data_IF_518704931420
#
_entry.id   IF_518704931420
#
_cell.length_a   1.000
_cell.length_b   1.000
_cell.length_c   1.000
_cell.angle_alpha   90.00
_cell.angle_beta   90.00
_cell.angle_gamma   90.00
#
_symmetry.space_group_name_H-M   'P 1'
#
loop_
_entity.id
_entity.type
_entity.pdbx_description
1 polymer ?
#
# COMPACT_ATOMS: atom_id res chain seq x y z
N UNK A 1 12.73 12.18 18.64
CA UNK A 1 12.11 12.70 17.15
C UNK A 1 12.18 11.61 15.68
N UNK A 2 13.60 11.65 15.20
CA UNK A 2 13.08 10.87 14.17
C UNK A 2 12.38 9.69 14.11
N UNK A 3 12.58 8.70 14.64
CA UNK A 3 11.35 7.51 14.58
C UNK A 3 9.82 8.04 14.66
N UNK A 4 9.67 8.95 15.81
CA UNK A 4 8.64 9.02 15.80
C UNK A 4 7.71 9.61 14.25
N UNK A 5 8.43 10.69 13.78
CA UNK A 5 8.52 11.75 12.62
C UNK A 5 7.95 10.31 11.59
N UNK A 6 9.40 9.34 11.29
CA UNK A 6 8.82 7.97 10.32
C UNK A 6 7.60 7.46 10.77
N UNK A 7 7.40 7.08 11.42
CA UNK A 7 6.27 6.66 12.17
C UNK A 7 4.79 7.34 11.50
N UNK A 8 5.01 8.41 12.25
CA UNK A 8 3.67 9.40 11.74
C UNK A 8 3.50 9.43 10.06
N UNK A 9 5.11 9.82 9.29
CA UNK A 9 4.94 9.84 7.67
C UNK A 9 4.25 8.55 7.28
N UNK A 10 4.70 7.00 7.53
CA UNK A 10 4.10 6.22 7.06
C UNK A 10 2.64 5.59 7.53
N UNK A 11 1.96 6.78 8.31
CA UNK A 11 0.48 6.54 8.99
C UNK A 11 -0.44 7.03 7.81
N UNK A 12 0.42 8.70 7.34
CA UNK A 12 -0.68 9.41 6.47
C UNK A 12 -1.20 8.95 5.77
N UNK A 13 -0.75 8.30 4.59
CA UNK A 13 -1.57 7.58 3.83
C UNK A 13 -2.84 6.72 3.94
N UNK A 14 -3.12 6.26 5.18
CA UNK A 14 -4.10 6.10 5.79
C UNK A 14 -4.98 6.82 6.70
N UNK A 15 -5.28 7.70 6.15
CA UNK A 15 -5.76 9.27 7.07
C UNK A 15 -6.85 9.45 5.79
N UNK A 16 -7.87 9.96 6.46
CA UNK A 16 -8.78 10.63 5.69
C UNK A 16 -8.29 12.04 5.56
N UNK A 17 -8.61 12.51 4.22
CA UNK A 17 -7.70 13.96 3.75
C UNK A 17 -8.74 14.66 3.61
N UNK A 18 -10.38 14.53 3.39
CA UNK A 18 -11.12 15.45 3.03
C UNK A 18 -11.86 16.30 4.36
N UNK A 19 -12.48 15.44 4.78
CA UNK A 19 -13.13 15.71 5.78
C UNK A 19 -11.88 15.48 7.08
N UNK A 20 -11.43 16.67 7.97
CA UNK A 20 -11.11 16.48 9.14
C UNK A 20 -11.21 16.55 10.75
N UNK A 21 -13.32 16.37 10.49
CA UNK A 21 -13.66 16.27 11.62
C UNK A 21 -14.03 14.87 12.38
N UNK A 22 -13.42 13.94 11.09
CA UNK A 22 -13.84 12.49 11.47
C UNK A 22 -12.68 11.91 12.12
N UNK A 23 -13.30 11.02 13.07
CA UNK A 23 -12.27 10.32 13.80
C UNK A 23 -11.10 9.16 12.71
N UNK A 24 -11.14 9.60 11.84
CA UNK A 24 -10.26 8.44 10.90
C UNK A 24 -9.06 9.50 10.02
N UNK A 25 -9.64 10.43 10.66
CA UNK A 25 -8.46 12.07 10.34
C UNK A 25 -7.40 11.76 11.64
N UNK A 26 -7.69 11.12 12.87
CA UNK A 26 -7.09 11.06 13.76
C UNK A 26 -6.18 9.62 13.53
N UNK A 27 -5.05 9.62 14.41
CA UNK A 27 -3.68 8.64 14.74
C UNK A 27 -4.49 8.53 16.20
N UNK A 28 -4.93 6.78 16.35
CA UNK A 28 -5.04 6.30 17.37
C UNK A 28 -3.85 5.86 17.98
N UNK A 29 -3.34 6.23 19.52
CA UNK A 29 -2.11 5.59 20.24
C UNK A 29 -2.67 5.03 21.33
N UNK A 30 -1.92 3.76 21.71
CA UNK A 30 -1.73 3.05 22.42
C UNK A 30 -0.31 2.82 23.43
N UNK A 31 -0.33 3.21 24.49
CA UNK A 31 0.87 3.16 25.57
C UNK A 31 0.73 2.02 26.58
N UNK A 32 1.41 0.81 26.41
CA UNK A 32 0.95 -0.20 27.47
C UNK A 32 2.81 -0.76 27.80
N UNK A 33 3.44 -0.75 28.65
CA UNK A 33 4.31 -1.86 29.28
C UNK A 33 5.11 -1.40 28.10
N UNK A 34 5.53 -0.09 28.40
CA UNK A 34 6.77 0.78 27.14
C UNK A 34 6.91 0.26 25.55
N UNK A 35 5.76 0.19 25.76
CA UNK A 35 5.11 -0.25 23.62
C UNK A 35 4.27 1.25 23.49
N UNK A 36 4.59 1.30 22.31
CA UNK A 36 3.59 2.06 21.56
C UNK A 36 2.87 1.54 20.61
N UNK A 37 1.81 1.38 20.53
CA UNK A 37 1.04 0.81 19.52
C UNK A 37 0.34 2.35 18.58
N UNK A 38 0.45 2.45 17.19
CA UNK A 38 -0.03 3.64 16.50
C UNK A 38 -0.86 2.63 15.46
N UNK A 39 -2.36 3.55 15.51
CA UNK A 39 -3.02 2.94 14.21
C UNK A 39 -3.83 4.19 13.39
N UNK A 40 -3.70 3.63 12.39
CA UNK A 40 -4.21 4.69 10.91
C UNK A 40 -5.02 3.54 10.37
N UNK A 41 -6.39 4.92 9.93
CA UNK A 41 -7.05 3.82 8.82
C UNK A 41 -8.20 4.96 7.98
N UNK A 42 -8.77 4.85 7.05
CA UNK A 42 -10.03 5.27 6.12
C UNK A 42 -11.25 4.53 5.90
N UNK A 43 -11.11 3.47 6.54
CA UNK A 43 -11.91 2.37 6.86
C UNK A 43 -11.74 1.26 5.67
N UNK A 44 -10.82 1.62 4.48
CA UNK A 44 -10.71 0.98 3.43
C UNK A 44 -9.06 0.14 3.73
N UNK A 45 -7.96 0.82 3.98
CA UNK A 45 -7.07 0.56 4.37
C UNK A 45 -6.72 1.34 5.64
N UNK A 46 -5.89 -0.32 6.34
CA UNK A 46 -5.24 0.39 7.78
C UNK A 46 -3.63 -0.24 8.20
N UNK A 47 -3.12 0.59 8.64
CA UNK A 47 -2.00 0.29 9.02
C UNK A 47 -1.55 0.55 10.44
N UNK A 48 -1.32 -0.75 11.75
CA UNK A 48 -0.75 -0.69 12.63
C UNK A 48 0.43 -0.50 12.81
N UNK A 49 1.50 0.41 13.88
CA UNK A 49 3.03 0.09 13.74
C UNK A 49 3.35 0.06 15.46
N UNK A 50 3.89 -0.84 15.96
CA UNK A 50 4.47 -0.96 17.19
C UNK A 50 5.91 -0.76 17.16
N UNK A 51 6.25 0.09 18.42
CA UNK A 51 7.82 0.32 18.74
C UNK A 51 8.19 0.25 20.09
N UNK A 52 9.06 0.21 20.55
CA UNK A 52 9.45 -0.17 22.28
C UNK A 52 10.33 1.06 22.03
N UNK A 53 10.83 1.94 21.12
CA UNK A 53 11.48 2.70 21.32
C UNK A 53 11.32 4.51 21.51
N UNK A 54 10.32 3.88 23.04
CA UNK A 54 9.77 5.29 23.67
C UNK A 54 9.97 4.80 25.34
N UNK A 55 10.34 6.29 26.11
CA UNK A 55 10.06 6.01 27.41
C UNK A 55 8.61 6.27 27.68
N UNK A 56 8.22 5.01 28.99
CA UNK A 56 6.55 5.20 29.17
C UNK A 56 7.03 5.80 30.84
N UNK A 57 5.74 6.79 31.15
CA UNK A 57 5.61 7.57 31.94
C UNK A 57 4.41 6.73 32.94
N UNK A 58 3.28 6.79 31.69
CA UNK A 58 2.02 6.18 32.42
C UNK A 58 1.60 6.10 30.71
N UNK A 59 0.32 4.54 31.84
CA UNK A 59 0.12 3.61 30.38
C UNK A 59 -1.40 4.55 29.91
N UNK A 60 -1.68 4.30 28.52
CA UNK A 60 -3.43 5.09 28.46
C UNK A 60 -3.45 4.69 26.77
N UNK A 61 -4.25 5.39 26.50
CA UNK A 61 -5.33 5.88 24.95
C UNK A 61 -5.25 6.87 24.70
N UNK A 62 -5.37 7.49 23.40
CA UNK A 62 -5.47 8.48 22.98
C UNK A 62 -5.77 9.01 21.52
N UNK A 63 -6.16 10.12 20.44
CA UNK A 63 -6.42 10.37 19.72
C UNK A 63 -5.80 11.78 19.57
N UNK A 64 -5.17 11.80 18.02
CA UNK A 64 -4.45 13.34 17.41
C UNK A 64 -5.05 12.99 16.32
N UNK A 65 -5.18 14.50 15.39
CA UNK A 65 -5.25 15.04 14.64
C UNK A 65 -4.08 14.44 13.52
N UNK A 66 -3.61 13.15 12.64
CA UNK A 66 -2.66 12.78 12.15
C UNK A 66 -1.72 13.54 11.73
N UNK A 67 -2.08 14.86 10.36
CA UNK A 67 -1.43 15.85 9.29
C UNK A 67 -0.84 16.73 10.77
N UNK A 68 -2.02 17.63 11.64
CA UNK A 68 -1.43 18.16 12.88
C UNK A 68 -0.40 17.99 13.84
N UNK A 69 -0.41 16.09 14.24
CA UNK A 69 0.46 15.95 14.78
C UNK A 69 2.19 16.18 14.11
N UNK A 70 1.92 15.75 12.83
CA UNK A 70 3.33 15.35 12.29
C UNK A 70 3.87 16.81 12.11
N UNK A 71 2.86 17.47 11.46
CA UNK A 71 3.39 18.74 11.24
C UNK A 71 4.05 19.60 12.39
N UNK A 72 3.68 19.62 13.76
CA UNK A 72 4.32 19.64 14.98
C UNK A 72 5.47 19.46 15.03
N UNK A 73 5.58 17.67 14.81
CA UNK A 73 6.97 16.95 14.84
C UNK A 73 8.28 17.74 14.02
N UNK A 74 7.82 17.79 12.63
CA UNK A 74 8.55 18.09 11.56
C UNK A 74 9.47 19.86 12.39
N UNK A 75 8.56 20.65 12.48
CA UNK A 75 9.16 21.64 13.15
C UNK A 75 10.03 21.36 14.49
N UNK A 76 9.71 20.70 15.56
CA UNK A 76 10.67 20.30 16.92
C UNK A 76 12.31 20.00 16.48
N UNK A 77 13.13 20.11 17.00
CA UNK A 77 14.40 20.28 17.06
C UNK A 77 14.60 18.45 17.49
N UNK A 78 15.80 18.20 16.83
CA UNK A 78 16.09 16.49 17.36
C UNK A 78 15.97 16.05 19.04
N UNK A 79 15.74 15.54 19.32
CA UNK A 79 15.81 15.27 20.72
C UNK A 79 14.40 14.55 21.59
N UNK A 80 14.41 14.11 22.19
CA UNK A 80 13.37 14.31 23.26
C UNK A 80 11.69 14.91 23.04
N UNK A 81 10.83 14.19 22.77
CA UNK A 81 9.06 14.90 22.75
C UNK A 81 8.32 14.60 23.64
N UNK A 82 7.82 15.09 24.66
CA UNK A 82 7.14 14.68 25.55
C UNK A 82 5.43 14.84 25.41
N UNK A 83 4.87 13.80 25.17
CA UNK A 83 3.73 13.76 25.38
C UNK A 83 2.67 13.58 26.54
N UNK A 84 1.47 14.36 26.80
CA UNK A 84 0.64 14.38 28.30
C UNK A 84 -0.60 14.40 27.75
N UNK A 85 -1.31 13.65 28.21
CA UNK A 85 -2.73 14.16 27.91
C UNK A 85 -3.32 15.06 29.10
N UNK A 86 -4.46 15.15 28.78
CA UNK A 86 -5.01 16.14 30.05
C UNK A 86 -6.30 16.70 29.82
N UNK A 87 -7.10 15.79 30.36
CA UNK A 87 -8.97 15.46 30.18
C UNK A 87 -8.47 15.48 28.49
N UNK A 88 -9.44 16.12 27.22
CA UNK A 88 -9.91 15.55 25.81
C UNK A 88 -8.54 16.16 25.24
N UNK A 89 -7.62 17.10 25.58
CA UNK A 89 -6.32 17.99 24.99
C UNK A 89 -4.89 17.12 25.21
N UNK A 90 -4.44 17.06 23.86
CA UNK A 90 -2.88 16.12 24.32
C UNK A 90 -2.13 17.87 24.07
N UNK A 91 -1.54 17.62 24.80
CA UNK A 91 0.09 18.49 25.16
C UNK A 91 1.11 18.43 24.80
N UNK A 92 1.75 18.70 23.71
CA UNK A 92 2.99 18.32 23.17
C UNK A 92 3.95 19.50 23.67
N UNK A 93 5.13 19.22 24.03
CA UNK A 93 6.33 19.52 24.85
C UNK A 93 7.46 19.35 24.44
N UNK A 94 8.48 20.27 24.00
CA UNK A 94 9.64 20.32 23.47
C UNK A 94 10.88 21.47 24.10
N UNK A 95 11.53 21.28 24.79
CA UNK A 95 12.17 22.24 25.53
C UNK A 95 11.20 23.98 25.81
N UNK A 96 11.28 24.79 25.05
CA UNK A 96 10.63 25.87 25.39
C UNK A 96 9.13 26.07 24.34
N UNK A 97 9.05 24.79 23.70
CA UNK A 97 7.94 25.15 22.59
C UNK A 97 6.59 24.09 23.12
N UNK A 98 5.67 24.58 23.20
CA UNK A 98 4.22 23.77 23.83
C UNK A 98 3.35 23.78 23.02
N UNK A 99 2.70 22.84 22.35
CA UNK A 99 1.54 22.38 21.78
C UNK A 99 -0.15 22.07 22.50
N UNK A 100 -1.21 21.80 21.64
CA UNK A 100 -1.94 21.41 22.44
C UNK A 100 -2.96 21.00 20.87
N UNK A 101 -3.02 19.76 21.24
CA UNK A 101 -4.37 19.30 20.19
C UNK A 101 -5.50 18.73 20.52
N UNK A 102 -6.72 18.94 20.20
CA UNK A 102 -7.99 18.16 20.13
C UNK A 102 -8.28 16.77 20.62
N UNK A 103 -8.18 15.92 20.93
CA UNK A 103 -8.28 14.47 21.47
C UNK A 103 -9.86 14.39 20.40
N UNK A 104 -10.10 12.90 20.18
CA UNK A 104 -11.83 12.62 20.25
C UNK A 104 -11.57 11.24 21.24
N UNK A 105 -13.05 10.63 21.15
CA UNK A 105 -12.90 9.56 22.25
C UNK A 105 -12.33 8.13 21.55
N UNK A 106 -12.00 7.74 22.18
CA UNK A 106 -11.00 6.27 21.96
C UNK A 106 -12.33 5.34 21.57
N UNK A 107 -13.30 5.40 21.71
CA UNK A 107 -14.25 4.53 21.63
C UNK A 107 -15.18 4.73 20.18
N UNK A 108 -14.79 5.69 19.39
CA UNK A 108 -15.34 6.09 18.31
C UNK A 108 -14.28 5.66 17.13
N UNK A 109 -12.83 4.94 17.59
CA UNK A 109 -11.90 4.44 16.53
C UNK A 109 -12.38 3.04 16.18
N UNK A 110 -12.22 3.01 15.00
CA UNK A 110 -12.73 1.49 14.19
C UNK A 110 -11.97 0.74 14.80
N UNK A 111 -11.84 -0.53 14.97
CA UNK A 111 -11.59 -2.04 15.46
C UNK A 111 -10.99 -2.09 14.06
N UNK A 112 -9.62 -2.69 14.15
CA UNK A 112 -9.39 -3.72 13.59
C UNK A 112 -9.38 -5.19 13.42
N UNK A 113 -9.19 -5.42 11.79
CA UNK A 113 -9.54 -7.26 11.91
C UNK A 113 -8.19 -7.88 12.17
N UNK A 114 -8.28 -9.02 13.08
CA UNK A 114 -7.72 -9.67 13.99
C UNK A 114 -7.12 -10.50 12.84
N UNK A 115 -5.71 -11.35 12.85
CA UNK A 115 -5.26 -12.31 11.95
C UNK A 115 -6.25 -13.93 13.26
N UNK A 116 -6.40 -13.84 13.79
CA UNK A 116 -7.21 -15.26 14.36
C UNK A 116 -8.01 -15.73 13.65
N UNK A 117 -8.01 -17.30 13.68
CA UNK A 117 -8.81 -18.31 12.79
C UNK A 117 -8.85 -17.42 11.35
N UNK A 118 -7.82 -17.00 10.94
CA UNK A 118 -7.74 -16.71 9.43
C UNK A 118 -6.91 -17.68 8.39
N UNK A 119 -7.01 -17.99 7.18
CA UNK A 119 -6.14 -18.41 6.23
C UNK A 119 -4.92 -17.40 5.88
N UNK A 120 -4.20 -18.30 5.71
CA UNK A 120 -2.22 -18.24 5.37
C UNK A 120 -2.34 -18.22 4.18
N UNK A 121 -1.69 -16.97 3.67
CA UNK A 121 -0.78 -17.54 1.82
C UNK A 121 0.30 -17.67 2.17
N UNK A 122 0.94 -18.37 0.95
CA UNK A 122 2.38 -18.62 1.08
C UNK A 122 2.86 -18.14 0.28
N UNK A 123 3.79 -16.39 -0.24
CA UNK A 123 4.05 -16.35 -1.05
C UNK A 123 5.80 -15.33 -0.50
N UNK A 124 6.31 -15.59 -0.83
CA UNK A 124 7.63 -15.06 -0.73
C UNK A 124 7.72 -13.22 -0.87
N UNK A 125 8.13 -12.79 0.37
CA UNK A 125 8.08 -11.08 0.23
C UNK A 125 8.41 -10.72 -1.07
N UNK A 126 9.86 -10.83 -1.54
CA UNK A 126 10.13 -10.09 -2.62
C UNK A 126 9.92 -10.70 -3.95
N UNK A 127 9.21 -11.52 -4.12
CA UNK A 127 8.43 -12.54 -5.54
C UNK A 127 7.23 -11.53 -5.25
N UNK A 128 6.66 -11.25 -4.33
CA UNK A 128 4.92 -10.68 -4.13
C UNK A 128 5.27 -9.40 -4.24
N UNK A 129 6.45 -8.49 -3.63
CA UNK A 129 6.82 -6.91 -4.31
C UNK A 129 7.32 -6.80 -5.56
N UNK A 130 7.69 -7.39 -6.21
CA UNK A 130 8.47 -7.72 -7.31
C UNK A 130 7.38 -7.96 -8.47
N UNK A 131 6.06 -9.00 -8.20
CA UNK A 131 5.13 -9.20 -9.18
C UNK A 131 4.20 -7.75 -9.31
N UNK A 132 3.99 -7.06 -7.85
CA UNK A 132 2.60 -6.31 -7.75
C UNK A 132 3.42 -4.91 -8.67
N UNK A 133 4.51 -4.92 -8.23
CA UNK A 133 5.27 -3.61 -9.16
C UNK A 133 5.61 -3.78 -11.03
N UNK A 134 5.14 -5.01 -11.28
CA UNK A 134 5.15 -5.09 -12.86
C UNK A 134 3.97 -5.05 -13.26
N UNK A 135 2.72 -5.14 -12.41
CA UNK A 135 1.52 -5.07 -12.68
C UNK A 135 0.44 -3.90 -12.64
N UNK A 136 1.44 -2.93 -11.25
CA UNK A 136 0.67 -1.46 -11.25
C UNK A 136 0.38 -0.63 -12.22
N UNK A 137 1.27 -0.73 -13.18
CA UNK A 137 0.89 -0.03 -14.25
C UNK A 137 0.00 -0.62 -14.96
N UNK A 138 -1.12 -1.61 -15.09
CA UNK A 138 -2.01 -1.65 -15.58
C UNK A 138 -3.20 -1.78 -15.01
N UNK A 139 -3.41 -1.29 -13.47
CA UNK A 139 -4.24 -1.64 -12.84
C UNK A 139 -5.12 -0.18 -13.37
N UNK A 140 -6.53 -0.09 -13.65
CA UNK A 140 -7.17 1.11 -13.50
C UNK A 140 -7.69 1.89 -12.69
N UNK A 141 -7.57 3.56 -12.49
CA UNK A 141 -7.31 4.05 -11.68
C UNK A 141 -9.19 4.79 -11.20
N UNK A 142 -10.23 4.43 -12.17
CA UNK A 142 -11.26 5.02 -12.28
C UNK A 142 -12.26 4.39 -13.06
N UNK A 143 -12.08 2.96 -13.20
CA UNK A 143 -12.97 2.46 -14.42
C UNK A 143 -14.58 1.96 -13.21
N UNK A 144 -15.48 2.36 -14.07
CA UNK A 144 -16.68 1.99 -13.44
C UNK A 144 -17.42 0.38 -13.24
N UNK A 145 -16.55 -0.66 -13.64
CA UNK A 145 -16.18 -1.89 -13.08
C UNK A 145 -15.09 -1.89 -12.03
N UNK A 146 -15.64 -2.05 -10.63
CA UNK A 146 -14.68 -1.45 -9.56
C UNK A 146 -13.45 -2.48 -9.82
N UNK A 147 -13.75 -4.02 -10.25
CA UNK A 147 -12.96 -4.68 -10.47
C UNK A 147 -11.38 -4.60 -10.94
N UNK A 148 -11.84 -3.76 -11.98
CA UNK A 148 -10.16 -3.06 -12.87
C UNK A 148 -9.74 -2.30 -12.03
N UNK A 149 -10.02 -1.77 -11.16
CA UNK A 149 -9.37 -0.78 -10.45
C UNK A 149 -8.76 -1.17 -8.93
N UNK A 150 -8.08 -2.52 -9.50
CA UNK A 150 -7.34 -3.44 -8.37
C UNK A 150 -6.48 -4.44 -9.23
N UNK A 151 -5.95 -5.09 -8.84
CA UNK A 151 -5.03 -6.33 -8.83
C UNK A 151 -5.50 -7.99 -8.43
N UNK A 152 -5.41 -8.78 -9.80
CA UNK A 152 -6.10 -9.91 -8.79
C UNK A 152 -5.11 -10.76 -8.82
N UNK A 153 -5.32 -11.75 -7.10
CA UNK A 153 -4.36 -12.84 -7.14
C UNK A 153 -4.86 -13.94 -7.29
N UNK A 154 -4.52 -14.61 -7.99
CA UNK A 154 -5.24 -15.83 -8.85
C UNK A 154 -4.89 -17.04 -8.70
N UNK A 155 -4.08 -18.00 -7.21
CA UNK A 155 -3.91 -18.82 -6.87
C UNK A 155 -4.63 -19.80 -6.95
N UNK A 156 -3.71 -20.77 -8.37
CA UNK A 156 -4.32 -22.22 -8.73
C UNK A 156 -3.66 -23.43 -8.02
N UNK A 157 -3.50 -24.67 -8.69
CA UNK A 157 -2.95 -25.63 -8.28
C UNK A 157 -1.56 -25.37 -8.53
N UNK A 158 -1.32 -24.86 -9.63
CA UNK A 158 0.29 -25.10 -10.28
C UNK A 158 0.82 -24.48 -10.03
N UNK A 159 -0.01 -22.78 -10.05
CA UNK A 159 0.60 -21.43 -10.33
C UNK A 159 -0.30 -20.17 -9.42
N UNK A 160 0.15 -19.19 -9.10
CA UNK A 160 -0.43 -17.74 -9.27
C UNK A 160 0.17 -17.31 -9.71
N UNK A 161 -1.17 -16.41 -10.49
CA UNK A 161 -1.19 -15.17 -11.16
C UNK A 161 -1.45 -13.85 -10.65
N UNK A 162 -0.74 -12.90 -10.44
CA UNK A 162 -0.95 -11.66 -10.60
C UNK A 162 -1.50 -10.80 -11.59
N UNK A 163 -2.50 -10.45 -11.72
CA UNK A 163 -3.48 -10.03 -12.92
C UNK A 163 -4.16 -8.03 -12.81
N UNK A 164 -3.50 -7.79 -13.64
CA UNK A 164 -4.06 -6.11 -13.67
C UNK A 164 -4.34 -5.59 -15.49
N UNK A 165 -5.53 -5.23 -15.60
CA UNK A 165 -5.88 -4.56 -16.65
C UNK A 165 -6.53 -3.26 -16.37
N UNK A 166 -6.36 -2.23 -17.44
CA UNK A 166 -7.19 -1.06 -17.69
C UNK A 166 -8.41 -1.51 -19.06
N UNK A 167 -8.41 -2.94 -19.72
CA UNK A 167 -8.95 -3.11 -21.04
C UNK A 167 -8.33 -2.29 -21.67
N UNK A 168 -7.18 -1.49 -22.06
CA UNK A 168 -6.68 -1.68 -23.09
C UNK A 168 -5.30 -2.47 -23.24
N UNK A 169 -4.74 -2.78 -22.04
CA UNK A 169 -3.64 -3.77 -21.62
C UNK A 169 -3.84 -4.61 -20.70
N UNK A 170 -2.84 -5.46 -20.81
CA UNK A 170 -3.34 -6.99 -19.80
C UNK A 170 -1.87 -7.01 -19.12
N UNK A 171 -1.53 -6.47 -18.01
CA UNK A 171 -0.63 -7.18 -17.06
C UNK A 171 -0.39 -8.63 -16.76
N UNK A 172 0.35 -9.68 -16.41
CA UNK A 172 0.27 -10.66 -16.06
C UNK A 172 1.50 -11.11 -15.68
N UNK A 173 1.68 -11.84 -14.09
CA UNK A 173 2.88 -12.34 -13.80
C UNK A 173 2.52 -13.64 -13.03
N UNK A 174 2.96 -14.43 -13.45
CA UNK A 174 3.12 -15.94 -13.06
C UNK A 174 4.42 -16.20 -12.26
N UNK A 175 3.93 -17.15 -11.09
CA UNK A 175 4.81 -17.73 -10.72
C UNK A 175 4.35 -18.93 -9.89
N UNK A 176 5.63 -20.08 -9.33
CA UNK A 176 5.05 -20.92 -9.04
C UNK A 176 4.03 -21.18 -7.65
N UNK A 177 3.33 -22.03 -7.43
CA UNK A 177 2.54 -21.92 -6.42
C UNK A 177 3.15 -23.12 -4.90
N UNK A 178 3.11 -22.50 -3.67
CA UNK A 178 3.47 -23.44 -2.59
C UNK A 178 1.98 -23.26 -1.68
N UNK A 179 0.95 -23.27 -2.38
CA UNK A 179 -0.08 -22.75 -1.68
C UNK A 179 -1.42 -24.19 -2.06
N UNK A 180 -1.93 -24.98 -0.32
CA UNK A 180 -3.00 -25.88 -1.15
C UNK A 180 -4.03 -25.78 -1.35
N UNK A 181 -4.61 -24.73 -1.16
CA UNK A 181 -6.00 -24.31 -1.59
C UNK A 181 -5.87 -23.08 -2.80
N UNK A 182 -7.06 -23.28 -3.54
CA UNK A 182 -6.96 -22.06 -4.51
C UNK A 182 -7.51 -21.05 -3.88
N UNK A 183 -7.62 -19.69 -4.74
CA UNK A 183 -7.54 -18.55 -4.12
C UNK A 183 -7.62 -17.91 -4.89
N UNK A 184 -8.99 -16.93 -5.15
CA UNK A 184 -9.24 -15.58 -6.30
C UNK A 184 -9.68 -14.69 -5.19
N UNK A 185 -8.28 -13.61 -5.79
CA UNK A 185 -8.74 -12.26 -4.18
C UNK A 185 -8.40 -11.16 -5.30
N UNK A 186 -8.82 -9.97 -4.73
CA UNK A 186 -8.59 -8.42 -6.05
C UNK A 186 -8.50 -7.66 -5.21
N UNK A 187 -7.15 -6.92 -4.77
CA UNK A 187 -6.86 -6.30 -3.78
C UNK A 187 -6.77 -4.93 -4.85
N UNK A 188 -7.18 -3.47 -4.01
CA UNK A 188 -7.60 -2.42 -4.23
C UNK A 188 -5.83 -1.61 -4.78
N UNK A 189 -5.95 -1.14 -5.78
CA UNK A 189 -4.65 -0.22 -6.20
C UNK A 189 -4.47 0.67 -4.82
N UNK A 190 -4.66 1.39 -4.33
CA UNK A 190 -4.69 2.12 -3.28
C UNK A 190 -3.01 0.86 -2.11
N UNK A 191 -4.09 -0.34 -1.66
CA UNK A 191 -3.58 -1.00 -0.96
C UNK A 191 -2.43 -1.31 -1.89
N UNK A 192 -2.28 -1.56 -3.38
CA UNK A 192 -1.29 -2.07 -3.65
C UNK A 192 -0.02 -1.11 -3.74
N UNK A 193 -0.11 -0.10 -3.87
CA UNK A 193 0.95 0.99 -3.72
C UNK A 193 1.51 1.02 -2.52
N UNK A 194 0.30 0.76 -1.28
CA UNK A 194 0.73 1.34 0.10
C UNK A 194 2.01 0.09 0.35
N UNK A 195 1.54 -1.48 -0.20
CA UNK A 195 2.10 -2.42 0.12
C UNK A 195 3.38 -2.42 -0.37
N UNK A 196 4.10 -2.05 -1.54
CA UNK A 196 5.22 -1.62 -2.43
C UNK A 196 6.40 -1.18 -1.64
N UNK A 197 5.42 -0.20 -0.76
CA UNK A 197 6.18 1.02 0.00
C UNK A 197 6.53 0.51 1.49
N UNK A 198 5.72 0.09 2.22
CA UNK A 198 6.13 -0.47 3.44
C UNK A 198 6.79 -1.67 3.91
N UNK A 199 6.75 -2.36 2.70
CA UNK A 199 7.47 -4.14 3.27
C UNK A 199 8.47 -4.44 2.18
N UNK A 200 9.79 -4.56 3.03
CA UNK A 200 11.12 -5.18 1.97
C UNK A 200 11.09 -6.00 2.31
N UNK A 201 11.13 -7.01 3.74
CA UNK A 201 11.39 -7.64 3.67
C UNK A 201 10.77 -8.94 4.69
N UNK A 202 10.57 -10.13 4.70
CA UNK A 202 9.50 -11.34 5.78
C UNK A 202 8.64 -10.71 6.00
N UNK A 203 7.21 -11.33 5.25
CA UNK A 203 5.61 -11.13 5.46
C UNK A 203 4.95 -12.18 5.65
N UNK A 204 4.08 -11.92 6.38
CA UNK A 204 2.76 -13.27 6.54
C UNK A 204 1.79 -12.43 6.15
N UNK A 205 0.90 -13.05 5.38
CA UNK A 205 -0.08 -12.75 5.04
C UNK A 205 -1.29 -13.76 5.26
N UNK A 206 -2.37 -12.99 5.42
CA UNK A 206 -3.76 -13.40 5.81
C UNK A 206 -5.02 -12.95 5.27
N UNK A 207 -5.95 -13.55 4.83
CA UNK A 207 -7.09 -13.13 4.65
C UNK A 207 -8.36 -14.30 4.78
N UNK A 208 -9.56 -13.15 4.70
CA UNK A 208 -10.92 -13.99 5.24
C UNK A 208 -11.49 -13.04 3.78
N UNK A 209 -12.88 -13.33 3.55
CA UNK A 209 -13.95 -13.15 2.38
C UNK A 209 -13.99 -11.65 2.52
N UNK A 210 -13.85 -10.56 2.98
CA UNK A 210 -13.21 -9.57 3.11
C UNK A 210 -11.88 -8.60 3.34
N UNK A 211 -11.42 -8.84 4.01
CA UNK A 211 -9.66 -8.53 4.16
C UNK A 211 -8.56 -9.54 3.31
N UNK A 212 -7.49 -8.97 3.38
CA UNK A 212 -6.35 -9.13 3.14
C UNK A 212 -5.55 -8.39 4.37
N UNK A 213 -5.13 -9.45 5.35
CA UNK A 213 -3.83 -8.53 6.29
C UNK A 213 -2.25 -8.97 5.81
N UNK A 214 -1.76 -7.98 6.14
CA UNK A 214 -0.46 -8.02 5.85
C UNK A 214 0.60 -7.87 7.09
N UNK A 215 1.42 -8.51 7.76
CA UNK A 215 2.51 -8.82 9.34
C UNK A 215 3.48 -8.53 8.47
N UNK A 216 4.45 -7.76 9.62
CA UNK A 216 5.83 -7.85 9.63
C UNK A 216 5.99 -7.70 10.86
N UNK A 217 7.22 -7.96 11.19
CA UNK A 217 7.73 -7.53 12.59
C UNK A 217 7.22 -6.25 13.52
N UNK A 218 7.00 -5.45 13.02
CA UNK A 218 6.67 -4.06 13.54
C UNK A 218 5.73 -3.56 13.25
N UNK A 219 4.93 -3.96 11.86
CA UNK A 219 3.58 -3.15 11.32
C UNK A 219 2.55 -4.21 10.90
N UNK A 220 1.07 -4.08 11.14
CA UNK A 220 0.65 -4.57 10.61
C UNK A 220 -0.73 -3.73 9.50
N UNK A 221 -0.18 -4.34 8.21
CA UNK A 221 -1.35 -3.66 7.57
C UNK A 221 -2.70 -4.34 7.12
N UNK A 222 -3.40 -3.90 6.98
CA UNK A 222 -4.97 -4.66 6.41
C UNK A 222 -5.35 -3.95 5.03
N UNK A 223 -6.35 -4.27 4.61
CA UNK A 223 -6.97 -3.72 3.11
C UNK A 223 -8.29 -4.52 3.11
N UNK A 224 -9.38 -4.36 2.88
CA UNK A 224 -10.96 -4.46 2.15
C UNK A 224 -10.42 -5.06 1.16
N UNK A 225 -10.82 -6.05 0.48
CA UNK A 225 -10.63 -7.13 -0.94
C UNK A 225 -12.09 -5.95 -1.88
N UNK A 226 -11.26 -6.03 -3.36
CA UNK A 226 -12.80 -5.50 -3.99
C UNK A 226 -13.84 -6.81 -4.22
N UNK A 227 -14.87 -6.74 -3.70
CA UNK A 227 -16.31 -7.46 -4.18
C UNK A 227 -16.52 -7.82 -5.69
N UNK A 228 -16.36 -8.89 -6.11
CA UNK A 228 -16.55 -9.30 -7.50
C UNK A 228 -15.87 -9.97 -8.51
N UNK A 229 -15.72 -10.18 -9.93
CA UNK A 229 -15.45 -11.46 -10.62
C UNK A 229 -14.95 -10.63 -11.52
N UNK A 230 -13.30 -11.02 -11.42
CA UNK A 230 -12.47 -10.30 -12.13
C UNK A 230 -12.82 -11.22 -13.64
N UNK A 231 -12.46 -9.79 -14.45
CA UNK A 231 -12.91 -10.54 -15.76
C UNK A 231 -12.10 -11.97 -16.76
N UNK A 232 -12.53 -12.93 -17.29
CA UNK A 232 -11.35 -13.94 -17.85
C UNK A 232 -10.35 -13.62 -18.66
N UNK A 233 -9.23 -13.14 -18.04
CA UNK A 233 -8.68 -12.64 -18.59
C UNK A 233 -7.40 -13.86 -19.64
N UNK A 234 -7.52 -14.98 -19.41
CA UNK A 234 -7.22 -16.33 -20.18
C UNK A 234 -7.16 -16.43 -21.49
N UNK A 235 -8.69 -15.81 -21.65
CA UNK A 235 -9.41 -15.90 -22.90
C UNK A 235 -8.95 -14.60 -24.63
N UNK A 236 -7.72 -13.62 -23.37
CA UNK A 236 -7.51 -12.60 -24.05
C UNK A 236 -5.89 -12.94 -24.54
N UNK A 237 -5.40 -13.64 -23.98
CA UNK A 237 -4.04 -14.14 -23.88
C UNK A 237 -3.85 -14.71 -25.51
N UNK A 238 -2.80 -14.60 -26.55
CA UNK A 238 -2.73 -15.51 -27.87
C UNK A 238 -1.98 -16.59 -27.36
N UNK A 239 -3.01 -17.47 -27.88
CA UNK A 239 -2.60 -19.16 -27.76
C UNK A 239 -1.58 -19.82 -28.53
N UNK A 240 -1.09 -18.78 -29.59
CA UNK A 240 -0.17 -18.66 -30.83
C UNK A 240 0.62 -17.65 -31.09
N UNK A 241 2.06 -17.71 -31.11
CA UNK A 241 2.62 -16.44 -31.36
C UNK A 241 3.40 -16.81 -32.35
N UNK A 242 2.99 -15.83 -33.50
CA UNK A 242 3.70 -16.04 -34.71
C UNK A 242 4.96 -15.65 -34.78
N UNK A 243 5.62 -14.62 -34.22
CA UNK A 243 6.67 -14.14 -34.31
C UNK A 243 7.16 -13.57 -33.22
N UNK A 244 8.63 -13.76 -32.73
CA UNK A 244 8.91 -13.87 -31.51
C UNK A 244 10.50 -13.03 -31.80
N UNK A 245 10.54 -11.87 -30.72
CA UNK A 245 12.19 -11.22 -30.84
C UNK A 245 12.17 -10.67 -29.45
N UNK A 246 13.76 -11.46 -29.68
CA UNK A 246 14.80 -11.05 -28.68
C UNK A 246 15.19 -9.45 -28.57
N UNK A 247 15.37 -8.42 -27.85
CA UNK A 247 15.42 -7.29 -27.78
C UNK A 247 16.12 -7.03 -26.74
N UNK A 248 17.37 -5.53 -27.04
CA UNK A 248 18.16 -5.71 -25.46
C UNK A 248 17.23 -4.70 -24.82
N UNK A 249 17.00 -5.01 -23.81
CA UNK A 249 15.85 -3.98 -22.74
C UNK A 249 16.42 -2.97 -22.32
N UNK A 250 17.74 -2.57 -22.54
CA UNK A 250 18.03 -1.27 -22.21
C UNK A 250 18.11 -0.55 -23.32
N UNK A 251 18.43 -0.41 -24.31
CA UNK A 251 18.24 0.47 -25.51
C UNK A 251 16.88 0.40 -25.88
N UNK A 252 16.03 -0.14 -26.04
CA UNK A 252 14.59 -0.11 -25.79
C UNK A 252 13.73 0.91 -24.67
N UNK A 253 14.14 0.82 -23.82
CA UNK A 253 14.00 2.04 -22.51
C UNK A 253 14.20 3.26 -23.07
N UNK A 254 15.90 3.37 -23.18
CA UNK A 254 16.34 4.72 -23.68
C UNK A 254 15.55 5.32 -24.95
N UNK A 255 15.31 4.48 -25.60
CA UNK A 255 14.79 5.20 -27.07
C UNK A 255 13.36 5.86 -26.71
N UNK A 256 12.25 4.65 -26.42
CA UNK A 256 10.99 5.13 -25.43
C UNK A 256 11.31 6.85 -24.59
N UNK A 257 12.35 6.73 -23.51
CA UNK A 257 12.12 7.54 -23.16
C UNK A 257 13.37 9.06 -23.82
N UNK A 258 13.56 8.79 -24.67
CA UNK A 258 14.17 10.30 -25.72
C UNK A 258 12.57 10.57 -26.53
N UNK A 259 11.91 9.72 -26.89
CA UNK A 259 10.59 10.15 -27.99
C UNK A 259 9.98 10.55 -26.89
N UNK A 260 9.20 9.95 -25.63
CA UNK A 260 8.64 10.49 -24.69
C UNK A 260 8.42 11.68 -24.38
N UNK A 261 9.96 12.65 -24.15
CA UNK A 261 9.80 13.33 -23.46
C UNK A 261 9.64 14.27 -24.57
N UNK A 262 9.49 14.61 -25.94
CA UNK A 262 8.57 14.85 -27.00
C UNK A 262 6.87 14.97 -26.67
N UNK A 263 6.70 13.67 -27.20
CA UNK A 263 5.27 13.12 -27.10
C UNK A 263 5.01 12.03 -26.67
N UNK A 264 3.54 11.89 -25.83
CA UNK A 264 2.93 10.62 -25.25
C UNK A 264 2.61 9.82 -25.87
N UNK A 265 3.02 9.98 -27.38
CA UNK A 265 2.65 8.56 -28.31
C UNK A 265 3.70 8.47 -29.13
N UNK A 266 3.79 7.24 -29.38
CA UNK A 266 5.11 6.54 -29.71
C UNK A 266 4.95 5.85 -30.98
N UNK A 267 5.14 5.86 -32.34
CA UNK A 267 4.82 5.26 -33.32
C UNK A 267 6.11 4.34 -33.13
N UNK A 268 6.25 3.05 -33.24
CA UNK A 268 7.45 2.15 -33.31
C UNK A 268 6.85 1.30 -34.61
N UNK A 269 7.87 1.34 -35.43
CA UNK A 269 8.10 0.85 -36.66
C UNK A 269 9.64 -0.40 -36.94
N UNK A 270 9.12 -2.08 -36.86
CA UNK A 270 9.45 -3.10 -36.89
C UNK A 270 10.54 -3.08 -38.48
N UNK A 271 11.30 -3.47 -38.36
CA UNK A 271 12.10 -3.71 -40.21
C UNK A 271 13.01 -5.04 -39.74
N UNK A 272 13.39 -5.61 -40.69
CA UNK A 272 14.38 -6.69 -40.70
C UNK A 272 15.29 -6.46 -40.18
N UNK A 273 15.83 -5.16 -39.52
CA UNK A 273 17.24 -5.41 -39.17
C UNK A 273 17.35 -3.92 -37.99
N UNK A 274 16.36 -3.21 -37.90
CA UNK A 274 16.35 -2.12 -37.31
C UNK A 274 14.54 -2.11 -36.61
N UNK A 275 14.75 -1.14 -35.55
CA UNK A 275 13.86 -0.61 -34.72
C UNK A 275 13.47 0.63 -35.01
N UNK A 276 12.45 1.47 -35.75
CA UNK A 276 12.39 2.94 -35.72
C UNK A 276 11.42 3.57 -34.53
N UNK A 277 11.97 4.57 -33.72
CA UNK A 277 10.91 5.09 -32.81
C UNK A 277 10.79 6.50 -33.25
N UNK A 278 9.29 6.98 -33.68
CA UNK A 278 9.14 8.32 -33.95
C UNK A 278 8.08 9.00 -33.00
N UNK A 279 8.03 10.38 -32.60
CA UNK A 279 7.23 10.97 -32.09
C UNK A 279 5.89 10.94 -32.89
N UNK A 280 4.32 11.08 -32.33
CA UNK A 280 3.65 11.32 -33.36
C UNK A 280 3.02 13.07 -32.87
N UNK A 281 4.00 13.48 -32.39
CA UNK A 281 3.41 14.94 -32.34
C UNK A 281 3.59 15.78 -33.76
N UNK A 282 2.11 16.49 -34.11
CA UNK A 282 1.99 17.46 -34.62
C UNK A 282 3.17 18.70 -35.22
#
# INVERSE_FOLDING_TARGET
KSIFENILISAQPFLEKKDTSQITSHIFFNISSNELTLQATDHEIGLTTVTEKISVFEEGTFTANGKKILDIVKILKDGEINFELKKDVLHISQSHSKFKLPTFSNSEFPKFPTIENKAKIFINSSTLIESLKKITPAIDNNNPKFELNGTLIDIKENNINFVATDTRRLAVVNIQNQNNSPLSIIIPKKAIIEIQKLFLSDLELYYDDTNLIIKSNEQTFFTKLINGKFPEYSRIIPKEIKNNLTLPKALIIESIKQITTISMDVKITFENNSIIFESLSD
#
